data_IF_881830599511
#
_entry.id   IF_881830599511
#
_cell.length_a   1.000
_cell.length_b   1.000
_cell.length_c   1.000
_cell.angle_alpha   90.00
_cell.angle_beta   90.00
_cell.angle_gamma   90.00
#
_symmetry.space_group_name_H-M   'P 1'
#
loop_
_entity.id
_entity.type
_entity.pdbx_description
1 polymer ?
#
# COMPACT_ATOMS: atom_id res chain seq x y z
N UNK A 1 -33.50 0.08 9.22
CA UNK A 1 -32.75 -0.88 10.32
C UNK A 1 -31.66 -0.98 9.64
N UNK A 2 -31.48 -2.01 8.50
CA UNK A 2 -30.62 -2.20 7.41
C UNK A 2 -29.77 -0.96 6.78
N UNK A 3 -30.59 -0.19 6.71
CA UNK A 3 -29.33 0.88 5.87
C UNK A 3 -28.12 1.66 7.03
N UNK A 4 -28.64 1.40 8.55
CA UNK A 4 -27.92 1.33 9.40
C UNK A 4 -26.76 1.14 9.55
N UNK A 5 -26.63 -0.81 9.46
CA UNK A 5 -25.51 -1.76 9.39
C UNK A 5 -24.79 -1.57 8.08
N UNK A 6 -25.11 -1.22 6.75
CA UNK A 6 -24.74 -0.88 5.93
C UNK A 6 -23.19 0.35 5.64
N UNK A 7 -24.11 1.12 6.11
CA UNK A 7 -22.99 2.86 6.44
C UNK A 7 -21.96 2.75 7.58
N UNK A 8 -22.21 2.04 8.75
CA UNK A 8 -21.24 1.95 9.77
C UNK A 8 -21.20 0.40 10.12
N UNK A 9 -20.80 -0.48 9.64
CA UNK A 9 -19.98 -1.95 10.30
C UNK A 9 -19.10 -1.56 9.75
N UNK A 10 -18.05 -2.18 10.84
CA UNK A 10 -16.28 -1.98 10.75
C UNK A 10 -16.10 -3.69 10.55
N UNK A 11 -14.92 -4.09 9.83
CA UNK A 11 -14.88 -5.55 9.53
C UNK A 11 -13.92 -5.93 10.39
N UNK A 12 -13.62 -6.61 10.87
CA UNK A 12 -13.39 -7.07 12.08
C UNK A 12 -12.73 -8.54 12.10
N UNK A 13 -11.78 -9.07 13.04
CA UNK A 13 -11.42 -10.22 13.18
C UNK A 13 -11.23 -10.66 14.70
N UNK A 14 -12.21 -11.78 15.20
CA UNK A 14 -11.88 -12.31 15.87
C UNK A 14 -11.25 -13.39 16.72
N UNK A 15 -10.90 -13.69 17.41
CA UNK A 15 -9.65 -14.47 18.28
C UNK A 15 -9.26 -15.36 17.38
N UNK A 16 -10.12 -15.84 16.69
CA UNK A 16 -10.25 -17.12 15.77
C UNK A 16 -9.06 -17.13 14.16
N UNK A 17 -9.16 -15.47 14.40
CA UNK A 17 -9.04 -14.77 12.75
C UNK A 17 -10.24 -15.15 11.98
N UNK A 18 -11.60 -15.24 12.54
CA UNK A 18 -12.11 -15.60 11.40
C UNK A 18 -12.68 -13.81 11.01
N UNK A 19 -13.28 -13.32 10.00
CA UNK A 19 -13.76 -12.34 9.26
C UNK A 19 -14.99 -11.80 10.23
N UNK A 20 -15.65 -10.97 10.55
CA UNK A 20 -16.84 -10.80 11.27
C UNK A 20 -17.21 -8.80 10.67
N UNK A 21 -18.38 -8.90 11.27
CA UNK A 21 -18.54 -7.07 11.46
C UNK A 21 -19.34 -6.16 12.50
N UNK A 22 -18.69 -5.75 13.11
CA UNK A 22 -19.58 -4.62 14.12
C UNK A 22 -19.79 -3.58 14.09
N UNK A 23 -20.35 -3.31 15.18
CA UNK A 23 -20.62 -1.82 15.29
C UNK A 23 -20.47 -0.52 16.39
N UNK A 24 -19.85 0.27 15.99
CA UNK A 24 -19.17 1.08 16.85
C UNK A 24 -19.71 2.51 17.16
N UNK A 25 -20.53 2.75 17.66
CA UNK A 25 -21.43 4.06 17.89
C UNK A 25 -20.61 5.38 17.78
N UNK A 26 -19.84 5.16 18.81
CA UNK A 26 -18.78 6.55 18.93
C UNK A 26 -17.89 6.43 17.59
N UNK A 27 -17.58 5.41 17.05
CA UNK A 27 -16.44 5.66 15.76
C UNK A 27 -17.21 5.80 14.32
N UNK A 28 -18.89 5.45 14.48
CA UNK A 28 -19.53 5.58 13.11
C UNK A 28 -19.44 7.29 13.50
N UNK A 29 -18.92 7.88 14.05
CA UNK A 29 -19.18 9.53 14.00
C UNK A 29 -18.09 10.45 13.05
N UNK A 30 -16.51 9.59 13.21
CA UNK A 30 -15.78 9.81 12.04
C UNK A 30 -15.88 10.28 11.00
N UNK A 31 -15.92 11.63 10.15
CA UNK A 31 -16.07 11.16 8.90
C UNK A 31 -14.53 10.84 7.61
N UNK A 32 -15.09 10.36 6.40
CA UNK A 32 -14.05 9.93 5.75
C UNK A 32 -13.20 11.05 5.28
N UNK A 33 -11.56 10.56 4.90
CA UNK A 33 -10.91 11.30 4.09
C UNK A 33 -10.24 10.71 3.87
N UNK A 34 -9.93 10.80 1.76
CA UNK A 34 -8.99 10.17 1.71
C UNK A 34 -7.76 10.44 1.85
N UNK A 35 -7.33 11.27 2.81
CA UNK A 35 -5.84 11.43 3.39
C UNK A 35 -6.23 12.13 4.59
N UNK A 36 -6.37 11.10 5.61
CA UNK A 36 -7.29 11.25 6.83
C UNK A 36 -5.62 11.77 8.15
N UNK A 37 -6.21 11.87 8.78
CA UNK A 37 -5.30 12.62 10.20
C UNK A 37 -5.25 11.11 11.09
N UNK A 38 -6.13 10.39 11.09
CA UNK A 38 -6.48 9.63 11.71
C UNK A 38 -6.73 7.71 11.27
N UNK A 39 -6.16 7.00 11.92
CA UNK A 39 -6.25 5.50 11.33
C UNK A 39 -7.21 4.30 12.30
N UNK A 40 -7.52 3.33 11.90
CA UNK A 40 -8.34 2.20 12.53
C UNK A 40 -7.10 1.25 12.24
N UNK A 41 -6.35 0.36 13.21
CA UNK A 41 -5.61 -0.09 12.77
C UNK A 41 -6.54 -2.03 12.90
N UNK A 42 -5.73 -2.65 11.79
CA UNK A 42 -6.43 -4.04 12.09
C UNK A 42 -5.92 -4.72 12.97
N UNK A 43 -6.55 -5.30 13.81
CA UNK A 43 -6.04 -5.54 15.79
C UNK A 43 -7.13 -7.01 15.86
N UNK A 44 -6.10 -8.40 16.15
CA UNK A 44 -6.86 -9.38 16.62
C UNK A 44 -7.55 -9.67 17.93
N UNK A 45 -8.15 -8.65 18.33
CA UNK A 45 -9.34 -8.23 19.28
C UNK A 45 -10.42 -7.39 19.47
N UNK A 46 -11.14 -7.55 20.17
CA UNK A 46 -12.28 -7.02 20.08
C UNK A 46 -12.79 -5.98 20.41
N UNK A 47 -11.56 -4.72 20.64
CA UNK A 47 -11.73 -3.64 21.00
C UNK A 47 -10.99 -2.87 19.39
N UNK A 48 -12.00 -1.87 19.09
CA UNK A 48 -12.12 -1.52 18.05
C UNK A 48 -11.11 0.55 18.50
N UNK A 49 -10.35 0.48 17.92
CA UNK A 49 -9.52 1.87 18.31
C UNK A 49 -9.33 2.58 17.01
N UNK A 50 -8.81 3.99 17.23
CA UNK A 50 -8.27 4.94 16.32
C UNK A 50 -7.40 5.63 16.96
N UNK A 51 -6.55 6.09 15.93
CA UNK A 51 -4.86 6.64 16.15
C UNK A 51 -5.13 7.97 15.24
N UNK A 52 -4.42 9.03 16.47
CA UNK A 52 -3.92 9.90 15.14
C UNK A 52 -2.61 9.50 14.69
N UNK A 53 -2.11 10.07 13.14
CA UNK A 53 -0.74 9.41 12.78
C UNK A 53 -0.27 10.58 11.88
N UNK A 54 -1.22 12.08 12.48
CA UNK A 54 -0.13 13.22 12.40
C UNK A 54 -0.23 13.90 13.21
N UNK A 55 0.15 15.80 13.37
CA UNK A 55 -0.69 16.35 14.55
C UNK A 55 -1.98 16.56 14.25
N UNK A 56 -2.98 17.29 15.00
CA UNK A 56 -4.05 18.10 14.96
C UNK A 56 -4.13 18.97 15.12
N UNK A 57 -4.56 19.93 14.98
CA UNK A 57 -5.18 20.96 14.94
C UNK A 57 -5.88 21.13 15.86
N UNK A 58 -5.96 22.34 16.84
CA UNK A 58 -7.32 22.76 17.59
C UNK A 58 -8.55 22.62 16.60
N UNK A 59 -10.04 22.34 16.44
CA UNK A 59 -10.62 22.43 15.85
C UNK A 59 -10.58 21.83 14.59
N UNK A 60 -9.44 21.08 14.20
CA UNK A 60 -9.70 20.10 13.14
C UNK A 60 -10.37 19.17 13.21
N UNK A 61 -11.05 18.49 12.56
CA UNK A 61 -11.77 17.50 12.07
C UNK A 61 -10.85 16.31 12.09
N UNK A 62 -11.33 14.66 13.04
CA UNK A 62 -10.61 13.78 13.02
C UNK A 62 -11.43 13.09 12.18
N UNK A 63 -10.58 12.56 10.92
CA UNK A 63 -11.11 11.91 10.11
C UNK A 63 -10.11 10.61 9.63
N UNK A 64 -10.86 9.31 9.12
CA UNK A 64 -10.14 7.94 8.94
C UNK A 64 -10.47 7.68 7.38
N UNK A 65 -9.62 6.73 6.78
CA UNK A 65 -9.96 6.37 5.47
C UNK A 65 -11.39 5.24 5.44
N UNK A 66 -12.23 5.04 5.53
CA UNK A 66 -13.27 4.04 5.35
C UNK A 66 -12.93 2.95 4.36
N UNK A 67 -12.36 2.75 3.03
CA UNK A 67 -11.94 1.49 2.36
C UNK A 67 -10.13 1.44 2.12
N UNK A 68 -9.84 0.09 3.01
CA UNK A 68 -8.10 0.09 2.13
C UNK A 68 -8.66 -0.35 0.86
N UNK A 69 -8.00 0.18 0.63
CA UNK A 69 -7.35 0.01 -0.77
C UNK A 69 -7.35 1.48 -1.85
N UNK A 70 -8.29 2.23 -0.68
CA UNK A 70 -8.47 3.36 -1.91
C UNK A 70 -6.91 4.23 -2.19
N UNK A 71 -5.77 3.98 -1.48
CA UNK A 71 -4.67 4.40 -1.15
C UNK A 71 -3.61 4.03 -3.17
N UNK A 72 -4.69 3.38 -3.52
CA UNK A 72 -4.06 2.94 -5.09
C UNK A 72 -4.75 3.41 -6.17
N UNK A 73 -6.35 4.06 -6.08
CA UNK A 73 -7.39 4.34 -6.60
C UNK A 73 -7.27 5.85 -7.05
N UNK A 74 -7.37 6.15 -7.95
CA UNK A 74 -7.52 7.52 -8.54
C UNK A 74 -8.56 7.97 -7.91
N UNK A 75 -8.72 9.77 -8.18
CA UNK A 75 -10.21 10.74 -7.52
C UNK A 75 -11.38 9.83 -8.13
N UNK A 76 -11.55 9.83 -9.32
CA UNK A 76 -12.54 9.05 -9.89
C UNK A 76 -13.15 8.01 -9.75
N UNK A 77 -12.27 7.00 -9.76
CA UNK A 77 -12.38 6.29 -9.17
C UNK A 77 -12.68 5.50 -7.92
N UNK A 78 -12.27 6.32 -6.52
CA UNK A 78 -12.65 6.49 -5.39
C UNK A 78 -13.86 7.15 -4.95
N UNK A 79 -14.16 7.93 -6.00
CA UNK A 79 -15.51 9.18 -5.84
C UNK A 79 -16.49 7.43 -6.44
N UNK A 80 -16.71 6.72 -7.30
CA UNK A 80 -17.36 5.93 -7.89
C UNK A 80 -17.62 4.89 -6.91
N UNK A 81 -17.09 4.96 -6.18
CA UNK A 81 -17.05 3.26 -5.00
C UNK A 81 -17.46 4.07 -3.46
N UNK A 82 -17.71 5.60 -3.30
CA UNK A 82 -18.57 6.33 -2.42
C UNK A 82 -20.07 6.79 -2.37
N UNK A 83 -20.70 6.13 -1.93
CA UNK A 83 -22.16 7.13 -2.10
C UNK A 83 -22.39 8.36 -1.74
N UNK A 84 -20.96 9.32 -1.45
CA UNK A 84 -21.43 10.72 -1.64
C UNK A 84 -20.08 11.17 -2.20
N UNK A 85 -19.96 12.79 -2.21
CA UNK A 85 -18.36 13.09 -2.78
C UNK A 85 -18.14 13.66 -1.57
N UNK A 86 -16.61 12.85 -2.16
CA UNK A 86 -15.91 13.12 -0.95
C UNK A 86 -15.29 14.76 -1.32
N UNK A 87 -14.77 15.58 -0.43
CA UNK A 87 -14.30 17.01 -0.96
C UNK A 87 -12.46 17.19 -0.31
N UNK A 88 -12.04 16.27 0.12
CA UNK A 88 -10.81 16.25 0.59
C UNK A 88 -9.18 17.14 -0.53
N UNK A 89 -8.57 17.34 -0.26
CA UNK A 89 -7.87 17.82 -1.26
C UNK A 89 -7.16 16.74 -2.51
N UNK A 90 -7.02 15.59 -2.45
CA UNK A 90 -7.03 14.47 -3.14
C UNK A 90 -8.11 14.29 -3.87
N UNK A 91 -9.35 14.08 -3.56
CA UNK A 91 -10.70 14.27 -4.46
C UNK A 91 -11.34 15.76 -5.10
N UNK A 92 -10.64 16.75 -5.15
CA UNK A 92 -10.97 18.23 -5.60
C UNK A 92 -10.21 18.04 -6.65
N UNK A 93 -11.43 17.81 -7.53
CA UNK A 93 -11.06 18.00 -9.46
C UNK A 93 -10.30 19.04 -9.69
N UNK A 94 -9.00 19.16 -10.71
CA UNK A 94 -9.05 20.43 -11.49
C UNK A 94 -7.81 21.14 -10.33
N UNK A 95 -7.72 20.34 -9.29
CA UNK A 95 -6.49 21.01 -8.15
C UNK A 95 -5.15 20.39 -8.32
N UNK A 96 -3.96 21.00 -8.66
CA UNK A 96 -2.39 20.43 -8.93
C UNK A 96 -2.22 19.37 -7.73
N UNK A 97 -3.22 19.41 -6.50
CA UNK A 97 -2.95 18.45 -5.59
C UNK A 97 -3.34 17.46 -5.94
N UNK A 98 -4.59 17.26 -6.63
CA UNK A 98 -5.64 16.24 -6.83
C UNK A 98 -4.77 15.30 -8.18
N UNK A 99 -3.88 15.99 -8.92
CA UNK A 99 -3.63 16.16 -10.39
C UNK A 99 -2.12 14.89 -9.62
N UNK A 100 -1.24 15.17 -9.02
CA UNK A 100 -0.37 15.12 -8.10
C UNK A 100 -1.01 13.75 -7.58
N UNK A 101 -1.81 13.54 -6.97
CA UNK A 101 -2.29 12.52 -6.30
C UNK A 101 -2.65 11.13 -6.76
N UNK A 102 -3.24 11.56 -8.28
CA UNK A 102 -3.86 10.66 -8.77
C UNK A 102 -2.48 9.77 -9.51
N UNK A 103 -1.42 10.85 -9.91
CA UNK A 103 -0.36 10.12 -10.25
C UNK A 103 0.20 9.40 -9.79
N UNK A 104 0.68 9.64 -8.35
CA UNK A 104 1.35 9.07 -7.05
C UNK A 104 0.76 7.45 -6.74
N UNK A 105 -0.81 7.78 -6.86
CA UNK A 105 -2.11 6.42 -6.61
C UNK A 105 -2.01 5.42 -7.96
N UNK A 106 -1.53 6.08 -8.86
CA UNK A 106 -1.57 5.09 -10.10
C UNK A 106 0.23 3.97 -10.09
N UNK A 107 0.73 5.51 -9.48
CA UNK A 107 2.37 4.36 -9.18
C UNK A 107 2.05 3.51 -8.36
N UNK A 108 1.40 3.78 -7.57
CA UNK A 108 1.05 2.82 -5.79
C UNK A 108 0.79 1.89 -6.75
N UNK A 109 -0.24 1.71 -7.41
CA UNK A 109 -1.36 0.50 -8.19
C UNK A 109 0.02 -0.26 -8.94
N UNK A 110 0.63 0.27 -9.62
CA UNK A 110 1.73 -0.26 -10.52
C UNK A 110 2.32 -0.73 -9.75
N UNK A 111 3.22 -0.02 -8.34
CA UNK A 111 4.19 -0.66 -7.56
C UNK A 111 4.16 -2.31 -6.92
N UNK A 112 2.53 -1.96 -6.56
CA UNK A 112 1.74 -3.13 -5.96
C UNK A 112 1.72 -4.41 -6.76
N UNK A 113 1.03 -4.12 -7.92
CA UNK A 113 1.54 -5.13 -8.84
C UNK A 113 2.51 -5.69 -9.29
N UNK A 114 3.62 -5.01 -9.18
CA UNK A 114 4.77 -5.18 -9.97
C UNK A 114 5.39 -6.15 -8.85
N UNK A 115 5.24 -5.97 -7.38
CA UNK A 115 5.72 -6.97 -6.16
C UNK A 115 4.33 -8.14 -6.00
N UNK A 116 3.37 -7.80 -6.37
CA UNK A 116 2.35 -9.46 -5.93
C UNK A 116 1.87 -10.17 -7.08
N UNK A 117 2.26 -9.52 -8.59
CA UNK A 117 1.83 -10.05 -9.62
C UNK A 117 0.54 -10.37 -10.18
N UNK A 118 -0.23 -9.83 -9.02
CA UNK A 118 -1.87 -9.78 -9.39
C UNK A 118 -2.31 -8.58 -8.71
N UNK A 119 -3.54 -8.05 -10.22
CA UNK A 119 -4.56 -6.82 -9.05
C UNK A 119 -4.63 -7.14 -7.71
N UNK A 120 -5.03 -6.39 -7.16
CA UNK A 120 -5.89 -6.34 -5.45
C UNK A 120 -7.32 -5.67 -5.73
N UNK A 121 -7.66 -5.00 -6.97
CA UNK A 121 -8.93 -4.21 -6.85
C UNK A 121 -9.77 -5.75 -6.81
N UNK A 122 -10.70 -5.13 -6.01
CA UNK A 122 -12.14 -5.77 -5.69
C UNK A 122 -13.14 -6.20 -7.27
N UNK A 123 -13.49 -7.35 -7.34
CA UNK A 123 -14.04 -7.98 -8.16
C UNK A 123 -14.65 -7.29 -9.88
N UNK A 124 -15.52 -6.05 -9.11
CA UNK A 124 -16.39 -4.97 -9.88
C UNK A 124 -16.11 -4.56 -10.94
N UNK A 125 -14.45 -3.95 -11.26
CA UNK A 125 -14.34 -3.19 -12.62
C UNK A 125 -12.82 -3.93 -13.02
N UNK A 126 -12.41 -4.65 -13.61
CA UNK A 126 -10.83 -5.16 -14.10
C UNK A 126 -11.07 -3.61 -14.98
N UNK A 127 -9.97 -2.99 -15.28
CA UNK A 127 -9.30 -1.65 -15.82
C UNK A 127 -9.54 -2.45 -17.46
N UNK A 128 -9.90 -1.66 -18.51
CA UNK A 128 -10.12 -2.40 -19.77
C UNK A 128 -8.50 -2.17 -20.44
N UNK A 129 -7.55 -1.38 -19.23
CA UNK A 129 -6.43 -1.32 -19.95
C UNK A 129 -5.28 -1.82 -18.81
N UNK A 130 -4.41 -2.59 -19.19
CA UNK A 130 -3.64 -3.19 -18.72
C UNK A 130 -2.76 -2.26 -17.53
N UNK A 131 -2.88 -2.79 -16.15
CA UNK A 131 -1.91 -1.31 -15.36
C UNK A 131 0.03 -1.36 -16.04
N UNK A 132 0.18 -2.04 -16.36
CA UNK A 132 1.62 -2.46 -16.65
C UNK A 132 1.56 -2.85 -18.36
N UNK A 133 1.92 -1.80 -19.35
CA UNK A 133 1.63 -1.92 -20.45
C UNK A 133 2.99 -2.39 -21.06
N UNK A 134 4.56 -2.62 -20.44
CA UNK A 134 5.21 -3.23 -20.67
C UNK A 134 4.83 -4.75 -20.60
N UNK A 135 4.89 -6.04 -21.92
CA UNK A 135 4.43 -6.96 -21.62
C UNK A 135 5.40 -8.10 -21.08
N UNK A 136 6.81 -7.61 -21.09
CA UNK A 136 7.70 -8.50 -20.67
C UNK A 136 8.01 -8.05 -19.41
N UNK A 137 7.88 -6.73 -18.39
CA UNK A 137 7.63 -7.00 -17.10
C UNK A 137 5.94 -7.25 -16.69
N UNK A 138 5.30 -6.84 -17.16
CA UNK A 138 4.00 -7.63 -16.81
C UNK A 138 3.96 -9.42 -16.63
N UNK A 139 4.34 -10.38 -17.48
CA UNK A 139 5.05 -11.41 -17.23
C UNK A 139 5.84 -11.55 -16.25
N UNK A 140 6.80 -10.52 -15.50
CA UNK A 140 7.92 -11.18 -15.01
C UNK A 140 7.03 -10.77 -13.70
N UNK A 141 5.73 -9.90 -13.49
CA UNK A 141 5.52 -9.68 -12.38
C UNK A 141 4.32 -10.59 -11.84
N UNK A 142 3.93 -11.18 -13.23
CA UNK A 142 3.11 -12.48 -12.78
C UNK A 142 3.86 -13.75 -12.69
N UNK A 143 4.81 -14.13 -13.06
CA UNK A 143 5.40 -15.19 -12.60
C UNK A 143 6.28 -15.02 -11.32
N UNK A 144 6.50 -14.11 -10.58
CA UNK A 144 7.21 -13.37 -9.30
C UNK A 144 8.46 -13.27 -9.83
N UNK A 145 9.11 -13.58 -10.70
CA UNK A 145 10.59 -12.84 -11.59
C UNK A 145 10.97 -11.65 -11.79
N UNK A 146 10.60 -10.75 -11.44
CA UNK A 146 11.25 -9.65 -10.72
C UNK A 146 12.70 -9.57 -10.42
N UNK A 147 13.05 -9.08 -10.58
CA UNK A 147 14.78 -9.26 -9.87
C UNK A 147 15.00 -8.36 -8.36
N UNK A 148 16.06 -9.09 -7.62
CA UNK A 148 15.62 -8.55 -6.15
C UNK A 148 16.01 -6.83 -6.51
N UNK A 149 17.04 -6.21 -7.06
CA UNK A 149 17.11 -4.99 -7.47
C UNK A 149 16.26 -4.11 -7.71
N UNK A 150 15.50 -4.63 -8.70
CA UNK A 150 14.25 -4.02 -9.14
C UNK A 150 12.62 -4.16 -8.03
N UNK A 151 13.06 -5.46 -7.16
CA UNK A 151 12.05 -5.27 -6.05
C UNK A 151 12.49 -4.27 -4.78
N UNK A 152 13.50 -4.52 -4.18
CA UNK A 152 14.15 -3.09 -3.60
C UNK A 152 14.11 -1.80 -3.92
N UNK A 153 13.71 -1.95 -5.40
CA UNK A 153 13.91 -0.45 -5.68
C UNK A 153 12.13 0.04 -5.37
N UNK A 154 11.54 -0.82 -5.82
CA UNK A 154 9.73 -0.94 -6.19
C UNK A 154 9.25 -0.66 -4.41
N UNK A 155 9.94 -1.36 -3.62
CA UNK A 155 9.25 -1.26 -2.10
C UNK A 155 9.71 -0.12 -1.55
N UNK A 156 11.20 0.20 -1.81
CA UNK A 156 11.44 1.75 -1.05
C UNK A 156 10.83 2.84 -1.73
N UNK A 157 10.31 2.93 -3.45
CA UNK A 157 9.64 3.72 -4.17
C UNK A 157 8.14 3.86 -3.30
N UNK A 158 7.28 2.80 -2.99
CA UNK A 158 6.54 2.81 -2.65
C UNK A 158 6.42 3.22 -1.53
N UNK A 159 7.19 2.96 -0.34
CA UNK A 159 7.32 3.80 0.88
C UNK A 159 7.22 5.51 0.72
N UNK A 160 8.36 5.91 -0.11
CA UNK A 160 8.25 7.61 -0.57
C UNK A 160 7.00 8.17 -0.74
N UNK A 161 6.21 8.03 -1.91
CA UNK A 161 5.06 7.88 -2.38
C UNK A 161 4.08 8.00 -1.55
N UNK A 162 4.15 7.20 -0.95
CA UNK A 162 3.29 7.09 0.67
C UNK A 162 3.11 7.71 1.61
N UNK A 163 4.76 8.27 1.77
CA UNK A 163 4.93 9.77 2.49
C UNK A 163 4.33 10.78 1.94
N UNK A 164 5.24 10.65 0.61
CA UNK A 164 4.34 12.16 -0.12
C UNK A 164 3.06 12.36 -0.32
N UNK A 165 2.22 11.53 -0.42
CA UNK A 165 0.88 11.41 -0.24
C UNK A 165 0.41 11.52 1.00
N UNK A 166 0.81 11.71 1.94
CA UNK A 166 0.26 11.97 3.73
C UNK A 166 -0.31 10.43 3.94
N UNK A 167 0.07 9.44 3.49
CA UNK A 167 -0.45 8.14 3.88
C UNK A 167 0.68 7.21 4.81
N UNK A 168 1.42 7.44 4.60
CA UNK A 168 2.25 6.61 5.63
C UNK A 168 2.04 6.68 7.27
N UNK A 169 1.74 5.90 7.83
CA UNK A 169 2.10 6.00 8.75
C UNK A 169 3.02 4.84 9.74
N UNK A 170 2.64 5.07 11.35
CA UNK A 170 3.40 4.08 11.69
C UNK A 170 3.54 2.67 11.61
N UNK A 171 2.21 2.15 11.46
CA UNK A 171 1.44 0.81 11.68
C UNK A 171 2.00 0.68 9.91
N UNK A 172 1.37 1.21 9.27
CA UNK A 172 2.74 0.54 7.85
C UNK A 172 3.91 0.35 7.64
N UNK A 173 4.82 1.46 8.53
CA UNK A 173 5.55 1.26 8.53
C UNK A 173 6.56 0.24 8.72
N UNK A 174 5.72 -0.47 10.20
CA UNK A 174 6.05 -2.08 11.00
C UNK A 174 5.91 -3.31 10.37
N UNK A 175 5.02 -2.86 9.24
CA UNK A 175 4.93 -3.77 8.35
C UNK A 175 5.62 -3.69 6.87
N UNK A 176 6.15 -2.70 6.21
CA UNK A 176 7.09 -2.70 4.98
C UNK A 176 8.53 -2.42 5.44
N UNK A 177 9.11 -2.19 6.57
CA UNK A 177 10.64 -1.97 6.63
C UNK A 177 10.99 -3.53 6.91
N UNK A 178 10.42 -4.40 7.87
CA UNK A 178 10.66 -5.75 7.49
C UNK A 178 10.90 -6.05 6.20
N UNK A 179 10.00 -5.95 5.19
CA UNK A 179 10.16 -6.43 4.13
C UNK A 179 11.35 -5.93 3.04
N UNK A 180 11.25 -4.36 3.38
CA UNK A 180 13.08 -4.27 2.76
C UNK A 180 14.19 -4.82 3.47
N UNK A 181 13.98 -4.55 4.40
CA UNK A 181 15.35 -5.36 5.25
C UNK A 181 15.10 -6.92 4.82
N UNK A 182 14.32 -7.37 4.71
CA UNK A 182 14.67 -8.66 4.26
C UNK A 182 15.00 -8.25 2.81
N UNK A 183 14.58 -7.99 2.18
CA UNK A 183 14.61 -8.02 0.68
C UNK A 183 16.47 -7.53 0.47
N UNK A 184 16.85 -6.22 1.88
CA UNK A 184 18.50 -6.29 1.57
C UNK A 184 19.17 -7.68 1.80
N UNK A 185 19.23 -8.29 2.65
CA UNK A 185 20.08 -9.72 3.23
C UNK A 185 19.42 -10.94 2.11
N UNK A 186 19.31 -10.36 0.82
CA UNK A 186 19.11 -11.61 0.13
C UNK A 186 20.14 -11.30 -1.07
N UNK A 187 20.55 -9.99 -1.24
CA UNK A 187 21.74 -9.90 -2.45
C UNK A 187 22.98 -10.18 -1.81
N UNK A 188 23.33 -11.42 -3.20
CA UNK A 188 24.60 -12.62 -2.98
C UNK A 188 25.76 -11.16 -3.80
N UNK A 189 25.27 -10.57 -4.76
CA UNK A 189 26.45 -9.70 -5.77
C UNK A 189 26.64 -8.84 -4.50
N UNK A 190 28.26 -8.47 -3.66
CA UNK A 190 28.94 -7.37 -3.12
C UNK A 190 28.78 -6.23 -3.48
N UNK A 191 28.56 -5.76 -4.48
CA UNK A 191 28.05 -4.60 -5.35
C UNK A 191 26.81 -4.02 -5.10
N UNK A 192 25.82 -5.12 -5.05
CA UNK A 192 24.31 -4.78 -5.02
C UNK A 192 24.27 -4.61 -3.49
N UNK A 193 24.65 -5.37 -2.41
CA UNK A 193 24.43 -5.52 -1.20
C UNK A 193 25.08 -4.61 -0.76
N UNK A 194 25.91 -3.68 -1.21
CA UNK A 194 27.18 -2.42 -0.91
C UNK A 194 25.61 -1.05 -1.00
N UNK A 195 25.32 -1.47 -2.37
CA UNK A 195 24.57 -0.08 -2.46
C UNK A 195 23.36 -0.35 -1.48
N UNK A 196 22.40 -1.62 -1.35
CA UNK A 196 21.45 -1.65 -0.41
C UNK A 196 21.92 -1.46 1.09
N UNK A 197 22.93 -1.29 1.68
CA UNK A 197 23.50 -0.99 2.78
C UNK A 197 23.35 0.66 2.92
N UNK A 198 24.24 1.30 1.99
CA UNK A 198 24.39 2.40 1.65
C UNK A 198 22.88 3.24 1.44
N UNK A 199 22.05 2.50 1.17
CA UNK A 199 20.41 3.12 0.62
C UNK A 199 20.07 3.39 1.94
N UNK A 200 19.78 2.11 3.07
CA UNK A 200 19.24 1.86 4.18
C UNK A 200 20.22 3.10 5.46
N UNK A 201 21.03 3.52 4.89
CA UNK A 201 21.34 4.39 5.59
C UNK A 201 21.28 5.79 5.48
N UNK A 202 20.43 6.38 4.49
CA UNK A 202 20.40 7.44 4.06
C UNK A 202 18.83 7.84 5.03
N UNK A 203 18.90 8.87 5.74
CA UNK A 203 18.42 9.93 6.47
C UNK A 203 16.55 9.85 6.29
N UNK A 204 16.17 10.26 5.20
CA UNK A 204 15.26 9.75 4.23
C UNK A 204 14.95 9.37 3.68
N UNK A 205 13.28 9.01 3.29
CA UNK A 205 12.77 8.08 1.98
C UNK A 205 13.15 8.30 0.44
N UNK A 206 13.00 9.96 0.38
CA UNK A 206 13.76 10.37 -0.53
C UNK A 206 15.03 9.95 -1.06
N UNK A 207 16.14 10.07 0.17
CA UNK A 207 17.77 9.88 0.10
C UNK A 207 17.55 8.97 -0.27
N UNK A 208 16.97 8.04 0.41
CA UNK A 208 16.74 5.79 -0.08
C UNK A 208 16.62 5.90 -1.17
N UNK A 209 15.56 6.29 -1.74
CA UNK A 209 15.19 6.30 -3.55
C UNK A 209 16.70 6.50 -4.37
N UNK A 210 17.21 7.75 -4.36
CA UNK A 210 18.14 8.47 -5.01
C UNK A 210 19.42 7.10 -4.96
N UNK A 211 20.04 6.48 -3.46
CA UNK A 211 20.65 5.53 -3.58
C UNK A 211 20.48 4.55 -3.77
N UNK A 212 18.96 4.10 -3.97
CA UNK A 212 18.46 2.79 -4.30
C UNK A 212 18.70 2.50 -6.51
N UNK A 213 17.97 3.67 -6.56
CA UNK A 213 17.90 3.39 -8.11
C UNK A 213 19.66 3.44 -8.52
N UNK A 214 20.91 4.04 -8.35
CA UNK A 214 21.77 3.36 -8.58
C UNK A 214 22.18 1.91 -8.91
N UNK A 215 21.10 0.96 -8.35
CA UNK A 215 21.05 -0.78 -9.04
C UNK A 215 19.93 -0.93 -9.91
N UNK A 216 18.93 0.08 -10.52
CA UNK A 216 18.07 0.00 -11.29
C UNK A 216 18.76 -0.95 -12.98
N UNK A 217 18.26 -2.15 -13.21
CA UNK A 217 18.06 -2.47 -14.30
C UNK A 217 20.16 -3.67 -13.93
N UNK A 218 20.29 -3.88 -13.06
CA UNK A 218 21.13 -4.77 -12.32
C UNK A 218 20.75 -5.91 -11.98
N UNK A 219 21.36 -7.04 -12.00
CA UNK A 219 21.08 -8.59 -11.63
C UNK A 219 21.81 -9.06 -10.50
N UNK A 220 21.43 -10.07 -9.72
CA UNK A 220 21.78 -10.58 -8.70
C UNK A 220 21.38 -12.12 -9.41
N UNK A 221 22.93 -12.80 -8.59
CA UNK A 221 23.01 -14.18 -8.47
C UNK A 221 22.23 -14.72 -7.96
N UNK A 222 21.06 -14.15 -6.80
CA UNK A 222 20.27 -14.62 -5.91
C UNK A 222 18.95 -14.46 -6.78
N UNK A 223 19.00 -13.71 -7.93
CA UNK A 223 17.43 -13.80 -8.72
C UNK A 223 16.42 -14.74 -8.52
N UNK A 224 17.31 -15.77 -9.38
CA UNK A 224 16.75 -17.40 -10.01
C UNK A 224 16.08 -17.85 -8.74
N UNK A 225 17.00 -17.94 -7.48
CA UNK A 225 16.59 -18.52 -6.29
C UNK A 225 15.27 -17.98 -5.68
N UNK A 226 15.45 -16.48 -5.47
CA UNK A 226 14.73 -15.78 -4.47
C UNK A 226 13.05 -15.86 -5.35
N UNK A 227 13.14 -16.08 -6.49
CA UNK A 227 11.99 -16.02 -7.39
C UNK A 227 11.22 -17.46 -7.24
N UNK A 228 11.68 -18.39 -7.27
CA UNK A 228 11.10 -19.80 -6.73
C UNK A 228 10.56 -19.27 -5.27
N UNK A 229 11.36 -18.82 -4.53
CA UNK A 229 11.20 -19.01 -3.00
C UNK A 229 9.70 -18.05 -2.74
N UNK A 230 9.44 -16.71 -3.47
CA UNK A 230 8.41 -15.68 -3.84
C UNK A 230 7.11 -16.93 -4.00
N UNK A 231 7.48 -17.67 -5.27
CA UNK A 231 6.58 -18.29 -5.77
C UNK A 231 5.59 -19.61 -4.83
N UNK A 232 6.58 -19.97 -4.01
CA UNK A 232 5.91 -21.16 -3.01
C UNK A 232 5.74 -20.82 -2.01
N UNK A 233 6.18 -18.84 -1.22
CA UNK A 233 5.36 -18.61 -0.66
C UNK A 233 3.97 -17.99 -0.85
N UNK A 234 3.82 -17.38 -1.72
CA UNK A 234 2.22 -16.73 -2.47
C UNK A 234 1.40 -18.30 -2.28
N UNK A 235 1.92 -19.28 -3.31
CA UNK A 235 1.04 -20.34 -3.33
C UNK A 235 0.67 -21.18 -1.52
N UNK A 236 1.43 -20.91 -0.53
CA UNK A 236 1.46 -21.14 0.48
C UNK A 236 0.60 -20.13 1.64
N UNK A 237 0.18 -19.05 0.73
CA UNK A 237 -0.68 -18.09 1.40
C UNK A 237 -1.96 -17.91 0.10
N UNK A 238 -2.08 -18.54 -0.41
CA UNK A 238 -3.23 -18.58 -1.69
C UNK A 238 -4.06 -19.96 -0.58
N UNK A 239 -3.09 -21.29 -0.21
CA UNK A 239 -3.79 -21.94 0.21
C UNK A 239 -4.03 -22.14 1.96
N UNK A 240 -3.67 -21.14 2.89
CA UNK A 240 -3.78 -20.86 4.00
C UNK A 240 -3.83 -19.17 4.54
N UNK A 241 -5.02 -18.67 3.66
CA UNK A 241 -5.19 -17.05 4.02
C UNK A 241 -5.87 -16.83 5.49
N UNK A 242 -4.73 -16.11 5.94
CA UNK A 242 -5.12 -15.40 7.55
C UNK A 242 -6.63 -14.89 7.19
#
# INVERSE_FOLDING_TARGET
MADAWAENSFSMYNTSQTRGHALFILMSRFNHSCVPNAMVPTRDNEAAAIFAVRDIELGEEITFCYTPGFSVLVALERRRALDFTCECQACRIGTPFQQLSDARRTLLRELEFLSKGKEVVGESQAPKLPIIFDPKLRTQAQDLSISLSSRFIYNILAVYLLEEEGLLDEFMLKELVPVITGTKVLFQNRGNAKIATLTMAQPTWFGRVCVAFSMYGREDPADRKTSVVFRVMDELLVNNPR
#
